data_IF_932260227874
#
_entry.id   IF_932260227874
#
_cell.length_a   1.000
_cell.length_b   1.000
_cell.length_c   1.000
_cell.angle_alpha   90.00
_cell.angle_beta   90.00
_cell.angle_gamma   90.00
#
_symmetry.space_group_name_H-M   'P 1'
#
loop_
_entity.id
_entity.type
_entity.pdbx_description
1 polymer ?
#
# COMPACT_ATOMS: atom_id res chain seq x y z
N UNK A 1 -2.38 11.04 -8.45
CA UNK A 1 -3.78 9.68 -9.15
C UNK A 1 -3.15 8.75 -9.01
N UNK A 2 -4.05 7.39 -8.50
CA UNK A 2 -3.76 6.25 -8.00
C UNK A 2 -3.74 5.35 -8.73
N UNK A 3 -2.97 4.26 -8.60
CA UNK A 3 -2.85 2.90 -9.49
C UNK A 3 -3.08 1.94 -8.94
N UNK A 4 -4.24 0.81 -8.91
CA UNK A 4 -3.85 -0.34 -8.39
C UNK A 4 -3.75 -1.65 -9.15
N UNK A 5 -2.59 -2.56 -8.82
CA UNK A 5 -2.21 -3.68 -9.67
C UNK A 5 -1.61 -4.88 -8.47
N UNK A 6 -1.87 -6.06 -8.91
CA UNK A 6 -1.36 -7.12 -7.92
C UNK A 6 0.23 -7.20 -8.05
N UNK A 7 0.23 -7.67 -7.01
CA UNK A 7 2.09 -7.69 -6.22
C UNK A 7 1.86 -9.13 -6.11
N UNK A 8 2.56 -10.05 -6.48
CA UNK A 8 3.17 -11.63 -5.97
C UNK A 8 4.53 -11.32 -5.11
N UNK A 9 4.14 -11.30 -3.79
CA UNK A 9 5.33 -11.34 -3.49
C UNK A 9 5.99 -13.09 -2.69
N UNK A 10 7.24 -13.55 -2.65
CA UNK A 10 7.34 -14.59 -3.04
C UNK A 10 8.62 -14.37 -1.74
N UNK A 11 8.76 -14.64 -0.50
CA UNK A 11 9.85 -14.78 0.35
C UNK A 11 10.00 -16.43 0.53
N UNK A 12 10.16 -17.22 0.11
CA UNK A 12 9.96 -18.35 0.71
C UNK A 12 11.10 -18.87 0.98
N UNK A 13 12.27 -18.35 -0.10
CA UNK A 13 13.89 -18.38 0.00
C UNK A 13 14.59 -17.48 0.93
N UNK A 14 13.98 -17.08 1.51
CA UNK A 14 14.29 -16.37 2.62
C UNK A 14 14.72 -16.08 3.76
N UNK A 15 16.06 -16.62 4.16
CA UNK A 15 15.80 -17.07 5.32
C UNK A 15 16.29 -16.14 6.55
N UNK A 16 16.03 -15.00 6.25
CA UNK A 16 16.34 -13.95 7.10
C UNK A 16 15.58 -12.49 6.92
N UNK A 17 15.14 -11.59 7.61
CA UNK A 17 14.54 -10.40 7.49
C UNK A 17 15.15 -9.65 6.03
N UNK A 18 16.19 -9.76 6.51
CA UNK A 18 17.26 -8.76 5.40
C UNK A 18 16.86 -9.07 4.32
N UNK A 19 16.95 -10.72 3.93
CA UNK A 19 16.95 -11.79 3.15
C UNK A 19 15.52 -11.53 2.68
N UNK A 20 14.52 -11.49 3.02
CA UNK A 20 13.43 -10.86 2.71
C UNK A 20 12.62 -9.96 2.06
N UNK A 21 13.50 -8.59 2.93
CA UNK A 21 13.46 -7.44 2.53
C UNK A 21 13.86 -6.83 1.26
N UNK A 22 15.30 -7.82 1.08
CA UNK A 22 15.82 -7.86 -0.16
C UNK A 22 14.94 -8.29 -1.46
N UNK A 23 14.42 -9.15 -0.77
CA UNK A 23 13.36 -9.74 -1.88
C UNK A 23 12.43 -9.48 -2.67
N UNK A 24 11.89 -9.07 -1.54
CA UNK A 24 10.90 -8.26 -1.58
C UNK A 24 11.06 -6.36 -2.42
N UNK A 25 12.30 -5.92 -2.10
CA UNK A 25 12.68 -4.85 -3.05
C UNK A 25 12.90 -5.06 -4.17
N UNK A 26 13.44 -6.07 -4.74
CA UNK A 26 14.06 -6.56 -6.07
C UNK A 26 12.39 -7.36 -7.15
N UNK A 27 11.82 -7.59 -6.54
CA UNK A 27 10.36 -8.18 -7.15
C UNK A 27 9.84 -6.79 -7.58
N UNK A 28 9.45 -5.92 -6.36
CA UNK A 28 8.82 -4.73 -6.49
C UNK A 28 9.52 -3.98 -7.45
N UNK A 29 10.78 -3.84 -7.68
CA UNK A 29 11.87 -2.93 -8.56
C UNK A 29 11.28 -3.73 -10.01
N UNK A 30 11.28 -4.76 -10.54
CA UNK A 30 10.87 -5.37 -11.28
C UNK A 30 9.63 -4.79 -12.69
N UNK A 31 8.60 -4.67 -11.50
CA UNK A 31 7.30 -3.87 -11.97
C UNK A 31 7.35 -2.58 -12.94
N UNK A 32 7.21 -2.39 -14.38
CA UNK A 32 7.42 -1.50 -15.04
C UNK A 32 6.02 -0.19 -14.50
N UNK A 33 6.52 0.68 -14.93
CA UNK A 33 6.07 2.31 -14.58
C UNK A 33 5.02 2.20 -13.33
N UNK A 34 5.71 1.82 -12.52
CA UNK A 34 4.86 1.69 -11.13
C UNK A 34 3.29 0.86 -11.61
N UNK A 35 3.47 -0.01 -12.18
CA UNK A 35 1.81 -0.75 -12.48
C UNK A 35 0.59 0.05 -13.31
N UNK A 36 0.93 1.04 -13.38
CA UNK A 36 -0.49 1.91 -14.39
C UNK A 36 -0.61 1.18 -15.39
N UNK A 37 0.31 0.45 -16.11
CA UNK A 37 0.27 -0.11 -17.62
C UNK A 37 -0.88 -1.73 -17.19
N UNK A 38 -1.11 -2.25 -15.91
CA UNK A 38 -1.94 -2.99 -15.63
C UNK A 38 -3.52 -2.72 -15.83
N UNK A 39 -3.46 -1.54 -15.19
CA UNK A 39 -4.83 -0.68 -15.28
C UNK A 39 -5.14 -0.30 -16.84
N UNK A 40 -4.47 0.09 -17.45
CA UNK A 40 -4.55 0.04 -19.20
C UNK A 40 -4.80 -1.10 -19.49
N UNK A 41 -3.87 -2.32 -19.27
CA UNK A 41 -4.64 -3.21 -20.14
C UNK A 41 -5.57 -4.19 -19.65
N UNK A 42 -6.59 -3.52 -18.33
CA UNK A 42 -7.51 -4.58 -17.80
C UNK A 42 -8.51 -3.65 -18.15
N UNK A 43 -8.84 -2.42 -18.10
CA UNK A 43 -9.51 -1.85 -18.08
C UNK A 43 -10.00 -1.14 -19.73
N UNK A 44 -9.53 -0.69 -20.43
CA UNK A 44 -9.01 -0.14 -21.29
C UNK A 44 -9.03 -0.93 -22.76
N UNK A 45 -7.86 -2.15 -22.37
CA UNK A 45 -7.82 -2.88 -23.92
C UNK A 45 -8.90 -4.03 -23.81
N UNK A 46 -9.35 -3.97 -24.99
CA UNK A 46 -10.49 -4.69 -25.56
C UNK A 46 -9.99 -6.60 -25.29
N UNK A 47 -9.08 -6.71 -26.07
CA UNK A 47 -8.82 -7.79 -26.23
C UNK A 47 -8.29 -8.84 -24.67
N UNK A 48 -7.33 -8.00 -23.73
CA UNK A 48 -7.06 -7.99 -22.69
C UNK A 48 -7.88 -8.13 -21.10
N UNK A 49 -9.01 -7.53 -21.34
CA UNK A 49 -9.97 -6.98 -20.14
C UNK A 49 -10.10 -8.85 -19.62
N UNK A 50 -11.04 -9.51 -20.62
CA UNK A 50 -11.68 -10.70 -20.04
C UNK A 50 -10.74 -11.01 -19.13
N UNK A 51 -9.61 -12.07 -19.68
CA UNK A 51 -8.41 -12.71 -19.51
C UNK A 51 -7.60 -11.87 -18.11
N UNK A 52 -7.66 -10.10 -17.98
CA UNK A 52 -7.30 -9.96 -16.71
C UNK A 52 -8.44 -10.11 -15.64
N UNK A 53 -9.43 -9.46 -16.26
CA UNK A 53 -10.91 -9.71 -15.04
C UNK A 53 -10.68 -11.13 -14.22
N UNK A 54 -10.59 -12.07 -15.06
CA UNK A 54 -10.82 -13.30 -14.26
C UNK A 54 -9.90 -13.76 -13.69
N UNK A 55 -8.97 -13.71 -13.33
CA UNK A 55 -7.80 -13.52 -12.47
C UNK A 55 -7.62 -13.71 -11.39
N UNK A 56 -7.07 -14.02 -10.23
CA UNK A 56 -7.64 -14.23 -9.10
C UNK A 56 -7.54 -13.02 -8.63
N UNK A 57 -8.55 -12.34 -7.42
CA UNK A 57 -8.36 -10.96 -6.58
C UNK A 57 -7.53 -11.25 -5.66
N UNK A 58 -6.87 -10.50 -5.10
CA UNK A 58 -5.66 -10.36 -4.20
C UNK A 58 -6.42 -10.20 -2.64
N UNK A 59 -6.83 -10.64 -1.76
CA UNK A 59 -7.19 -10.82 -0.55
C UNK A 59 -6.74 -9.53 0.56
N UNK A 60 -6.03 -9.02 0.01
CA UNK A 60 -4.91 -7.91 0.60
C UNK A 60 -4.62 -6.79 -0.36
N UNK A 61 -4.96 -5.50 0.60
CA UNK A 61 -4.57 -4.14 -0.36
C UNK A 61 -3.88 -3.25 0.31
N UNK A 62 -2.83 -2.60 -0.29
CA UNK A 62 -2.14 -1.53 0.45
C UNK A 62 -1.49 -0.43 -0.48
N UNK A 63 -1.59 0.40 0.53
CA UNK A 63 -1.73 1.90 0.15
C UNK A 63 -0.86 2.73 1.19
N UNK A 64 0.43 3.33 0.73
CA UNK A 64 1.17 4.36 1.76
C UNK A 64 0.97 5.43 1.41
N UNK A 65 0.36 6.27 2.10
CA UNK A 65 -0.57 7.59 2.10
C UNK A 65 0.84 9.03 2.03
N UNK A 66 2.34 8.27 2.82
CA UNK A 66 3.30 9.66 2.63
C UNK A 66 3.23 9.54 4.26
N UNK A 67 3.82 10.64 4.70
CA UNK A 67 4.54 11.09 5.85
C UNK A 67 3.28 12.45 5.66
N UNK A 68 2.36 12.94 6.99
CA UNK A 68 1.28 13.93 6.83
C UNK A 68 2.46 14.86 7.21
N UNK A 69 2.88 15.33 8.83
CA UNK A 69 3.72 15.83 9.52
C UNK A 69 4.18 16.95 8.87
N UNK A 70 4.72 17.02 7.64
CA UNK A 70 5.46 17.62 6.72
C UNK A 70 4.67 18.54 5.46
N UNK A 71 3.32 18.57 5.77
CA UNK A 71 2.28 18.51 4.49
C UNK A 71 1.74 20.30 5.33
N UNK A 72 1.83 20.18 6.39
CA UNK A 72 1.28 21.45 7.45
C UNK A 72 2.50 22.24 7.49
N UNK A 73 2.04 23.73 7.60
CA UNK A 73 2.77 24.61 7.55
C UNK A 73 3.48 25.14 9.15
N UNK A 74 3.95 25.67 9.78
CA UNK A 74 4.38 26.34 11.06
C UNK A 74 3.01 27.27 11.72
N UNK A 75 2.20 27.87 10.66
CA UNK A 75 1.07 28.79 10.35
C UNK A 75 0.17 27.93 9.94
N UNK A 76 -0.60 26.94 9.42
CA UNK A 76 -1.37 26.22 9.82
C UNK A 76 -2.89 26.70 10.32
N UNK A 77 -3.77 27.09 10.02
CA UNK A 77 -5.10 26.86 11.31
C UNK A 77 -5.51 25.98 11.49
N UNK A 78 -4.89 24.90 10.86
CA UNK A 78 -5.23 23.17 11.60
C UNK A 78 -4.23 22.88 11.45
N UNK A 79 -4.34 21.63 12.46
CA UNK A 79 -2.67 20.57 12.59
C UNK A 79 -3.57 19.07 12.88
N UNK A 80 -2.94 18.17 12.49
CA UNK A 80 -3.02 16.78 13.00
C UNK A 80 -2.77 16.89 14.24
N UNK A 81 -4.04 16.03 15.09
CA UNK A 81 -3.88 15.63 16.40
C UNK A 81 -3.05 14.30 16.16
N UNK A 82 -1.36 14.59 16.52
CA UNK A 82 -0.25 12.99 16.72
C UNK A 82 -0.64 12.51 18.07
N UNK A 83 -1.08 12.86 18.90
CA UNK A 83 -1.52 12.25 20.44
C UNK A 83 -2.94 11.51 20.34
N UNK A 84 -2.78 9.82 20.37
CA UNK A 84 -3.84 9.32 20.76
C UNK A 84 -3.55 9.48 22.50
N UNK A 85 -4.08 10.20 23.13
CA UNK A 85 -4.68 10.28 24.52
C UNK A 85 -5.48 9.00 25.02
N UNK A 86 -5.09 7.83 25.34
CA UNK A 86 -6.13 7.02 25.66
C UNK A 86 -6.85 7.44 27.13
N UNK A 87 -8.10 7.59 26.25
CA UNK A 87 -8.98 8.10 28.01
C UNK A 87 -8.91 6.99 29.00
N UNK A 88 -8.00 6.63 29.64
CA UNK A 88 -7.32 5.73 30.48
C UNK A 88 -9.03 6.01 31.50
N UNK A 89 -10.52 4.80 31.64
CA UNK A 89 -11.10 4.64 32.15
C UNK A 89 -10.85 4.79 33.50
N UNK A 90 -11.08 5.83 34.41
CA UNK A 90 -10.92 6.07 35.57
C UNK A 90 -10.78 4.94 36.47
N UNK A 91 -9.93 4.57 37.44
CA UNK A 91 -10.38 3.38 38.24
C UNK A 91 -11.16 3.70 39.06
N UNK A 92 -12.27 3.42 38.87
CA UNK A 92 -13.38 3.66 39.78
C UNK A 92 -15.13 4.00 39.57
N UNK A 93 -14.86 3.64 38.13
CA UNK A 93 -16.30 3.41 36.83
C UNK A 93 -16.85 1.81 38.03
N UNK A 94 -17.47 1.88 39.04
CA UNK A 94 -18.50 1.08 39.70
C UNK A 94 -18.40 -0.25 38.93
#
# INVERSE_FOLDING_TARGET
>A
FTSIYPVHLNITSANTPIAALKAVKEQVRKIPNKGVDYGVLRYMNATMCEQLSSQYTPSISFNYLGQFDQMFSSDAMFIPENEFKRLDHAAGSK
#
